data_IF_512381392153
#
_entry.id   IF_512381392153
#
_cell.length_a   1.000
_cell.length_b   1.000
_cell.length_c   1.000
_cell.angle_alpha   90.00
_cell.angle_beta   90.00
_cell.angle_gamma   90.00
#
_symmetry.space_group_name_H-M   'P 1'
#
loop_
_entity.id
_entity.type
_entity.pdbx_description
1 polymer ?
#
# COMPACT_ATOMS: atom_id res chain seq x y z
N UNK A 1 -10.32 29.12 -27.81
CA UNK A 1 -10.67 27.25 -26.78
C UNK A 1 -9.18 26.75 -26.46
N UNK A 2 -7.78 27.15 -26.94
CA UNK A 2 -6.94 26.60 -26.42
C UNK A 2 -6.48 27.01 -25.09
N UNK A 3 -6.67 28.27 -25.17
CA UNK A 3 -6.12 28.63 -23.16
C UNK A 3 -7.70 28.28 -22.57
N UNK A 4 -8.74 28.10 -22.92
CA UNK A 4 -9.36 27.50 -21.77
C UNK A 4 -9.52 26.48 -21.67
N UNK A 5 -8.77 25.19 -22.44
CA UNK A 5 -8.25 24.06 -21.88
C UNK A 5 -7.72 23.81 -21.07
N UNK A 6 -6.25 24.84 -21.08
CA UNK A 6 -5.07 24.82 -20.46
C UNK A 6 -5.48 25.32 -19.58
N UNK A 7 -5.88 26.27 -18.76
CA UNK A 7 -6.81 26.76 -17.59
C UNK A 7 -7.07 25.40 -16.72
N UNK A 8 -8.10 24.66 -17.84
CA UNK A 8 -9.24 24.17 -17.05
C UNK A 8 -8.15 22.91 -16.66
N UNK A 9 -7.02 22.18 -17.33
CA UNK A 9 -6.23 20.76 -17.07
C UNK A 9 -5.29 21.57 -16.07
N UNK A 10 -4.92 22.73 -15.98
CA UNK A 10 -4.20 23.31 -14.56
C UNK A 10 -4.65 23.58 -13.32
N UNK A 11 -6.08 23.72 -13.68
CA UNK A 11 -7.44 23.81 -12.22
C UNK A 11 -7.73 22.51 -12.02
N UNK A 12 -8.17 21.31 -12.35
CA UNK A 12 -8.12 19.92 -12.24
C UNK A 12 -6.45 19.58 -11.39
N UNK A 13 -5.54 19.80 -12.11
CA UNK A 13 -4.01 19.50 -11.18
C UNK A 13 -4.06 20.32 -10.18
N UNK A 14 -4.23 20.98 -9.99
CA UNK A 14 -4.10 21.96 -8.78
C UNK A 14 -4.97 21.82 -7.67
N UNK A 15 -6.31 20.90 -7.74
CA UNK A 15 -7.86 20.90 -7.41
C UNK A 15 -6.92 19.34 -6.44
N UNK A 16 -5.89 18.56 -7.41
CA UNK A 16 -5.73 17.70 -6.96
C UNK A 16 -5.14 17.38 -5.91
N UNK A 17 -5.18 18.18 -4.87
CA UNK A 17 -4.22 18.18 -3.65
C UNK A 17 -3.56 16.74 -2.95
N UNK A 18 -4.51 15.58 -3.00
CA UNK A 18 -3.88 14.56 -2.74
C UNK A 18 -3.18 13.75 -3.39
N UNK A 19 -2.57 14.25 -4.66
CA UNK A 19 -1.70 13.59 -5.49
C UNK A 19 -0.75 14.66 -6.02
N UNK A 20 0.26 13.96 -6.06
CA UNK A 20 1.82 14.95 -6.55
C UNK A 20 1.78 14.38 -8.25
N UNK A 21 1.71 15.52 -8.97
CA UNK A 21 1.74 15.49 -10.40
C UNK A 21 2.86 15.98 -10.55
N UNK A 22 3.99 15.13 -10.94
CA UNK A 22 5.56 16.04 -11.68
C UNK A 22 4.84 15.68 -13.26
N UNK A 23 5.71 16.74 -14.07
CA UNK A 23 5.89 16.60 -15.13
C UNK A 23 7.38 16.60 -15.30
N UNK A 24 8.05 15.50 -16.72
CA UNK A 24 9.21 16.08 -16.84
C UNK A 24 9.38 16.26 -18.50
N UNK A 25 10.46 16.68 -19.10
CA UNK A 25 11.03 16.12 -20.55
C UNK A 25 11.22 14.84 -20.48
N UNK A 26 11.89 14.49 -21.90
CA UNK A 26 12.82 13.43 -22.43
C UNK A 26 13.83 13.00 -21.60
N UNK A 27 14.36 13.99 -20.88
CA UNK A 27 15.85 13.64 -20.13
C UNK A 27 15.48 13.49 -18.77
N UNK A 28 14.23 13.75 -18.54
CA UNK A 28 13.89 13.72 -16.89
C UNK A 28 13.65 14.90 -16.17
N UNK A 29 14.07 16.14 -16.87
CA UNK A 29 14.71 17.23 -15.97
C UNK A 29 12.57 17.44 -15.62
N UNK A 30 12.24 17.76 -14.30
CA UNK A 30 11.21 18.20 -13.80
C UNK A 30 10.75 19.93 -14.74
N UNK A 31 9.73 19.71 -15.37
CA UNK A 31 9.14 20.88 -16.03
C UNK A 31 7.96 21.59 -15.56
N UNK A 32 7.23 20.66 -14.88
CA UNK A 32 6.13 20.96 -14.45
C UNK A 32 5.71 20.32 -12.60
N UNK A 33 5.26 20.78 -11.98
CA UNK A 33 4.96 20.73 -10.30
C UNK A 33 3.36 21.00 -9.60
N UNK A 34 2.97 20.24 -9.64
CA UNK A 34 1.72 20.60 -9.09
C UNK A 34 1.60 20.78 -7.42
N UNK A 35 0.20 21.74 -6.85
CA UNK A 35 0.49 22.20 -5.49
C UNK A 35 0.03 20.43 -4.55
N UNK A 36 -0.30 19.59 -5.50
CA UNK A 36 -0.25 18.56 -4.40
C UNK A 36 1.50 18.18 -4.21
N UNK A 37 2.32 17.64 -5.53
CA UNK A 37 3.58 17.35 -5.33
C UNK A 37 4.18 18.62 -4.17
N UNK A 38 4.02 19.24 -4.30
CA UNK A 38 4.57 20.68 -3.39
C UNK A 38 3.84 20.20 -1.35
N UNK A 39 3.01 19.65 -1.71
CA UNK A 39 2.75 19.39 -0.31
C UNK A 39 2.97 17.70 0.29
N UNK A 40 3.25 16.87 -0.93
CA UNK A 40 3.94 15.49 -0.51
C UNK A 40 5.28 15.70 -0.10
N UNK A 41 5.69 16.16 -1.43
CA UNK A 41 7.91 16.44 -1.40
C UNK A 41 8.18 17.58 -0.44
N UNK A 42 7.71 18.88 -0.43
CA UNK A 42 8.22 19.40 0.36
C UNK A 42 9.38 21.18 -0.24
N UNK A 43 8.82 20.22 -1.99
CA UNK A 43 9.28 21.52 -2.63
C UNK A 43 8.74 22.50 -3.48
N UNK A 44 9.05 24.02 -3.35
CA UNK A 44 7.94 24.72 -4.56
C UNK A 44 8.37 24.62 -6.03
N UNK A 45 7.16 24.79 -6.83
CA UNK A 45 7.09 24.63 -8.22
C UNK A 45 8.77 25.27 -8.76
N UNK A 46 9.17 26.62 -8.34
CA UNK A 46 10.23 26.96 -8.17
C UNK A 46 11.51 26.88 -8.23
N UNK A 47 11.62 25.82 -6.98
CA UNK A 47 12.97 25.25 -6.81
C UNK A 47 13.26 23.82 -7.50
N UNK A 48 11.92 23.57 -7.61
CA UNK A 48 12.51 21.89 -8.44
C UNK A 48 11.99 21.61 -9.80
N UNK A 49 11.37 22.84 -10.47
CA UNK A 49 11.71 22.99 -12.30
C UNK A 49 13.32 23.39 -12.67
N UNK A 50 13.52 22.28 -13.79
CA UNK A 50 15.11 22.48 -13.93
C UNK A 50 15.77 21.37 -13.64
N UNK A 51 15.25 20.99 -12.17
CA UNK A 51 15.57 19.97 -11.37
C UNK A 51 15.83 18.53 -12.23
N UNK A 52 16.84 17.27 -11.91
CA UNK A 52 16.48 16.44 -12.63
C UNK A 52 15.51 15.38 -11.49
N UNK A 53 14.67 14.84 -12.23
CA UNK A 53 13.94 13.96 -11.42
C UNK A 53 14.27 12.90 -10.22
N UNK A 54 15.43 12.55 -10.56
CA UNK A 54 16.00 11.62 -9.65
C UNK A 54 16.62 12.58 -8.07
N UNK A 55 16.07 13.67 -8.14
CA UNK A 55 16.42 14.56 -6.96
C UNK A 55 15.33 13.70 -5.78
N UNK A 56 14.25 12.83 -6.02
CA UNK A 56 12.90 12.42 -5.36
C UNK A 56 13.12 10.98 -5.29
N UNK A 57 13.98 10.55 -5.23
CA UNK A 57 14.44 8.97 -5.68
C UNK A 57 15.27 8.92 -4.03
N UNK A 58 15.75 7.72 -3.71
CA UNK A 58 16.33 7.10 -2.72
C UNK A 58 17.92 6.97 -3.39
N UNK A 59 18.82 6.68 -2.14
CA UNK A 59 20.19 6.81 -2.64
C UNK A 59 20.07 4.97 -3.38
N UNK A 60 19.26 4.46 -2.87
CA UNK A 60 19.39 2.83 -3.50
C UNK A 60 18.95 2.58 -4.98
N UNK A 61 18.06 3.81 -4.98
CA UNK A 61 17.08 3.66 -6.59
C UNK A 61 18.01 4.32 -7.22
N UNK A 62 19.20 5.23 -7.07
CA UNK A 62 19.73 5.87 -7.98
C UNK A 62 20.63 4.92 -8.51
N UNK A 63 21.13 4.29 -7.83
CA UNK A 63 22.32 3.08 -8.19
C UNK A 63 21.90 2.25 -8.54
N UNK A 64 20.49 1.89 -8.99
CA UNK A 64 19.88 0.87 -10.29
C UNK A 64 19.27 1.77 -10.92
N UNK A 65 19.69 2.89 -10.97
CA UNK A 65 19.13 4.31 -12.28
C UNK A 65 17.47 3.31 -12.09
N UNK A 66 16.99 3.60 -10.74
CA UNK A 66 15.41 3.57 -11.20
C UNK A 66 14.63 4.44 -11.82
N UNK A 67 14.63 5.64 -11.58
CA UNK A 67 13.76 6.88 -12.68
C UNK A 67 14.03 6.20 -14.02
N UNK A 68 14.95 6.03 -14.45
CA UNK A 68 15.41 5.48 -15.96
C UNK A 68 14.21 4.44 -16.58
N UNK A 69 14.67 3.14 -15.65
CA UNK A 69 13.74 1.88 -15.28
C UNK A 69 12.02 2.38 -15.88
N UNK A 70 12.03 3.72 -15.21
CA UNK A 70 10.25 3.28 -15.04
C UNK A 70 9.86 4.24 -16.44
N UNK A 71 10.97 5.16 -16.66
CA UNK A 71 11.17 5.86 -18.08
C UNK A 71 10.75 4.94 -19.30
N UNK A 72 11.34 4.41 -19.07
CA UNK A 72 12.04 2.93 -20.20
C UNK A 72 10.34 2.26 -20.23
N UNK A 73 9.98 1.71 -19.38
CA UNK A 73 8.84 0.89 -19.06
C UNK A 73 7.27 1.89 -19.26
N UNK A 74 7.53 3.04 -18.80
CA UNK A 74 6.16 3.87 -19.24
C UNK A 74 5.84 3.66 -20.48
N UNK A 75 6.95 3.83 -21.42
CA UNK A 75 6.94 3.98 -22.94
C UNK A 75 6.82 2.66 -23.76
N UNK A 76 7.18 1.49 -23.37
CA UNK A 76 7.41 0.50 -23.44
C UNK A 76 5.93 -0.34 -23.43
N UNK A 77 5.07 -0.35 -22.27
CA UNK A 77 3.36 -0.43 -22.13
C UNK A 77 2.71 0.57 -21.56
N UNK A 78 3.06 1.53 -22.01
CA UNK A 78 2.04 2.60 -22.07
C UNK A 78 2.18 3.13 -20.42
N UNK A 79 2.38 2.58 -18.94
CA UNK A 79 2.70 2.77 -17.82
C UNK A 79 4.03 1.78 -17.27
N UNK A 80 4.26 2.65 -16.15
CA UNK A 80 5.36 2.33 -15.43
C UNK A 80 4.85 2.29 -13.93
N UNK A 81 4.37 0.94 -12.98
CA UNK A 81 4.01 1.32 -11.68
C UNK A 81 5.19 1.73 -10.25
N UNK A 82 5.00 2.14 -9.63
CA UNK A 82 5.61 2.65 -8.53
C UNK A 82 5.14 2.98 -7.27
N UNK A 83 5.02 1.70 -6.51
CA UNK A 83 5.17 1.73 -5.14
C UNK A 83 6.69 1.60 -4.57
N UNK A 84 7.06 2.29 -3.71
CA UNK A 84 8.39 2.77 -2.93
C UNK A 84 8.28 3.88 -2.63
N UNK A 85 9.75 3.54 -1.31
CA UNK A 85 10.05 4.66 -0.67
C UNK A 85 10.84 5.80 -1.30
N UNK A 86 10.38 6.70 -1.38
CA UNK A 86 10.90 8.51 -2.31
C UNK A 86 11.15 9.36 -1.11
N UNK A 87 12.09 10.52 -1.45
CA UNK A 87 12.97 11.49 -0.45
C UNK A 87 11.84 12.88 -0.67
N UNK A 88 11.53 13.37 0.79
CA UNK A 88 11.63 14.84 0.56
C UNK A 88 12.48 15.71 0.52
N UNK A 89 12.41 16.76 0.10
CA UNK A 89 13.19 17.78 0.26
C UNK A 89 13.93 17.95 2.14
N UNK A 90 13.52 17.63 2.83
CA UNK A 90 14.17 17.24 4.26
C UNK A 90 14.41 16.31 4.43
N UNK A 91 14.62 15.25 3.46
CA UNK A 91 15.32 13.90 3.43
C UNK A 91 14.62 13.13 3.91
N UNK A 92 13.09 13.42 4.81
CA UNK A 92 12.57 12.23 5.25
C UNK A 92 11.90 11.40 3.97
N UNK A 93 11.27 10.42 4.94
CA UNK A 93 10.89 9.02 3.39
C UNK A 93 9.59 9.32 3.55
N UNK A 94 8.78 9.06 2.36
CA UNK A 94 7.52 8.51 2.41
C UNK A 94 7.27 7.46 1.54
N UNK A 95 6.26 6.22 1.59
CA UNK A 95 5.95 5.32 1.10
C UNK A 95 4.63 6.04 -0.40
N UNK A 96 5.23 6.29 -1.43
CA UNK A 96 5.03 6.46 -2.36
C UNK A 96 3.84 5.09 -3.34
N UNK A 97 2.93 5.30 -4.07
CA UNK A 97 1.56 4.32 -4.84
C UNK A 97 1.31 5.25 -5.53
N UNK A 98 1.63 4.98 -6.62
CA UNK A 98 1.57 5.42 -8.27
C UNK A 98 2.13 4.96 -9.18
N UNK A 99 1.94 6.10 -10.51
CA UNK A 99 2.30 5.28 -11.82
C UNK A 99 2.71 6.29 -13.13
N UNK A 100 3.73 6.11 -13.49
CA UNK A 100 4.44 6.97 -14.79
C UNK A 100 3.42 6.87 -16.19
N UNK A 101 3.34 7.72 -16.70
CA UNK A 101 3.03 7.57 -18.40
C UNK A 101 3.77 8.29 -19.30
N UNK A 102 3.78 7.80 -20.39
CA UNK A 102 4.24 9.28 -21.21
C UNK A 102 3.81 10.04 -22.10
N UNK A 103 3.93 11.61 -21.68
CA UNK A 103 3.31 12.95 -22.47
C UNK A 103 3.51 12.64 -23.67
N UNK A 104 2.31 12.45 -24.34
CA UNK A 104 2.21 12.52 -25.99
C UNK A 104 1.78 13.81 -26.31
N UNK A 105 1.97 14.44 -27.35
CA UNK A 105 1.05 15.48 -27.96
C UNK A 105 0.36 15.28 -28.63
N UNK A 106 -0.43 15.76 -29.65
CA UNK A 106 -1.60 15.77 -30.21
C UNK A 106 -1.57 15.23 -31.44
N UNK A 107 0.07 14.98 -32.47
CA UNK A 107 -0.15 13.90 -32.78
C UNK A 107 0.62 12.56 -32.80
N UNK A 108 0.78 12.52 -31.23
CA UNK A 108 1.55 10.91 -30.46
C UNK A 108 2.95 11.08 -30.58
N UNK A 109 3.56 12.46 -30.29
CA UNK A 109 4.96 12.47 -30.66
C UNK A 109 5.36 12.22 -28.68
N UNK A 110 6.56 11.24 -28.04
CA UNK A 110 6.52 11.83 -27.00
C UNK A 110 7.12 12.92 -26.53
N UNK A 111 6.98 13.64 -25.79
CA UNK A 111 7.58 14.96 -25.28
C UNK A 111 7.74 14.80 -23.82
N UNK A 112 7.63 13.63 -23.28
CA UNK A 112 8.39 13.34 -21.49
C UNK A 112 7.67 12.84 -20.92
N UNK A 113 7.43 12.98 -19.67
CA UNK A 113 6.73 11.76 -18.76
C UNK A 113 5.78 12.49 -17.23
N UNK A 114 4.98 12.21 -17.15
CA UNK A 114 3.82 12.60 -16.43
C UNK A 114 3.79 10.94 -14.97
N UNK A 115 4.53 11.94 -14.00
CA UNK A 115 4.27 10.90 -12.46
C UNK A 115 3.15 11.13 -11.54
N UNK A 116 2.65 10.53 -11.63
CA UNK A 116 0.97 10.30 -11.00
C UNK A 116 1.30 9.37 -9.24
N UNK A 117 1.42 9.95 -7.98
CA UNK A 117 1.62 8.94 -7.40
C UNK A 117 1.32 9.74 -6.30
N UNK A 118 0.85 8.93 -4.42
CA UNK A 118 0.13 9.10 -3.40
C UNK A 118 0.80 8.70 -2.64
N UNK A 119 0.72 9.36 -1.44
CA UNK A 119 1.63 8.96 0.07
C UNK A 119 0.57 8.35 0.65
N UNK A 120 1.18 7.00 0.87
CA UNK A 120 0.74 6.14 1.19
C UNK A 120 1.27 5.25 2.48
N UNK A 121 2.39 6.14 3.59
CA UNK A 121 2.97 5.95 4.52
C UNK A 121 2.47 5.34 5.62
N UNK A 122 1.26 6.04 6.04
CA UNK A 122 0.59 5.61 7.12
C UNK A 122 -0.08 4.17 6.60
N UNK A 123 -0.90 3.69 5.63
CA UNK A 123 -1.45 2.30 5.27
C UNK A 123 -0.04 1.35 5.25
N UNK A 124 1.08 2.00 4.58
CA UNK A 124 2.20 1.01 4.54
C UNK A 124 2.37 0.86 5.61
N UNK A 125 3.02 1.66 6.57
CA UNK A 125 3.26 1.21 8.03
C UNK A 125 2.38 0.53 9.08
N UNK A 126 0.98 0.92 8.73
CA UNK A 126 -0.04 0.59 9.57
C UNK A 126 0.01 -1.01 9.52
N UNK A 127 -0.13 -1.49 7.81
CA UNK A 127 -0.53 -2.64 7.15
C UNK A 127 0.99 -3.36 7.64
N UNK A 128 2.22 -3.21 7.54
CA UNK A 128 3.39 -3.82 8.75
C UNK A 128 3.06 -4.09 9.54
N UNK A 129 2.53 -3.33 10.31
CA UNK A 129 2.50 -3.47 12.09
C UNK A 129 1.46 -4.55 11.89
N UNK A 130 0.82 -4.66 10.92
CA UNK A 130 -0.77 -5.25 11.04
C UNK A 130 0.10 -6.76 10.72
N UNK A 131 1.07 -7.39 9.95
CA UNK A 131 1.52 -8.54 9.47
C UNK A 131 2.85 -8.72 10.71
N UNK A 132 3.71 -7.93 11.14
CA UNK A 132 4.38 -8.38 12.44
C UNK A 132 3.89 -8.84 13.35
N UNK A 133 2.87 -8.25 13.51
CA UNK A 133 1.71 -8.65 14.99
C UNK A 133 1.46 -9.92 14.39
N UNK A 134 1.10 -10.05 13.58
CA UNK A 134 -0.11 -11.28 12.94
C UNK A 134 0.97 -12.81 12.85
N UNK A 135 2.13 -12.34 12.16
CA UNK A 135 3.67 -13.26 12.43
C UNK A 135 3.55 -13.82 13.59
N UNK A 136 4.14 -12.55 14.52
CA UNK A 136 4.98 -12.98 16.07
C UNK A 136 3.22 -14.01 16.96
N UNK A 137 2.01 -13.44 16.86
CA UNK A 137 1.20 -14.32 17.22
C UNK A 137 1.35 -15.14 16.57
N UNK A 138 1.09 -15.94 15.64
CA UNK A 138 1.35 -17.32 14.72
C UNK A 138 2.52 -18.13 15.48
N UNK A 139 3.72 -17.44 15.36
CA UNK A 139 4.85 -18.24 16.08
C UNK A 139 4.66 -18.33 17.84
N UNK A 140 3.95 -17.47 18.48
CA UNK A 140 3.75 -17.80 19.50
C UNK A 140 2.99 -19.11 19.79
N UNK A 141 1.65 -19.09 19.35
CA UNK A 141 0.54 -19.87 19.17
C UNK A 141 1.39 -21.45 19.03
N UNK A 142 2.22 -21.76 17.57
CA UNK A 142 2.68 -22.69 17.51
C UNK A 142 3.79 -23.26 18.51
N UNK A 143 4.51 -22.26 19.07
CA UNK A 143 6.13 -22.65 19.95
C UNK A 143 5.27 -22.96 21.95
N UNK A 144 3.68 -22.51 22.05
CA UNK A 144 3.43 -22.63 23.38
C UNK A 144 3.07 -23.95 23.61
N UNK A 145 3.71 -24.57 24.52
CA UNK A 145 2.78 -25.81 25.27
C UNK A 145 1.70 -26.17 25.43
N UNK A 146 1.03 -24.81 26.25
CA UNK A 146 -0.29 -24.78 27.28
C UNK A 146 -1.42 -24.49 25.54
N UNK A 147 -1.96 -25.21 26.04
CA UNK A 147 -3.71 -25.78 24.91
C UNK A 147 -4.20 -24.57 25.13
N UNK A 148 -4.03 -24.00 23.52
CA UNK A 148 -5.24 -22.78 23.35
C UNK A 148 -6.53 -22.86 22.30
N UNK A 149 -7.42 -22.53 22.48
CA UNK A 149 -8.15 -22.54 21.74
C UNK A 149 -9.27 -21.50 21.62
N UNK A 150 -10.11 -20.69 20.57
CA UNK A 150 -10.76 -19.31 20.02
C UNK A 150 -12.13 -20.03 20.10
N UNK A 151 -12.95 -19.95 20.70
CA UNK A 151 -14.42 -20.47 20.14
C UNK A 151 -15.36 -19.55 20.13
N UNK A 152 -16.15 -20.16 18.87
CA UNK A 152 -17.53 -19.05 18.76
C UNK A 152 -18.78 -19.98 19.73
N UNK A 153 -19.61 -18.94 19.94
CA UNK A 153 -20.29 -19.97 20.95
C UNK A 153 -22.09 -19.70 19.50
N UNK A 154 -22.51 -21.00 20.28
CA UNK A 154 -24.31 -20.57 19.89
C UNK A 154 -24.91 -20.40 21.03
N UNK A 155 -25.68 -19.41 20.47
CA UNK A 155 -27.08 -19.24 21.10
C UNK A 155 -28.46 -19.27 20.30
N UNK A 156 -29.57 -19.76 21.68
CA UNK A 156 -30.97 -19.79 21.38
C UNK A 156 -31.52 -19.06 20.56
N UNK A 157 -32.57 -18.72 20.64
CA UNK A 157 -33.99 -17.96 20.45
C UNK A 157 -34.04 -16.83 21.50
N UNK A 158 -33.71 -18.03 22.63
CA UNK A 158 -33.67 -17.26 23.74
C UNK A 158 -33.04 -16.37 24.84
N UNK A 159 -31.58 -16.19 24.29
CA UNK A 159 -30.38 -15.99 23.71
C UNK A 159 -29.44 -16.54 25.05
N UNK A 160 -29.75 -17.79 24.84
CA UNK A 160 -28.56 -18.54 25.69
C UNK A 160 -27.61 -19.59 25.07
N UNK A 161 -26.71 -19.99 25.70
CA UNK A 161 -25.18 -20.25 24.79
C UNK A 161 -25.77 -21.93 25.22
N UNK A 162 -25.50 -22.16 23.87
CA UNK A 162 -26.66 -23.85 23.58
C UNK A 162 -24.94 -24.80 23.55
N UNK A 163 -24.42 -24.26 23.10
CA UNK A 163 -22.59 -24.95 22.10
C UNK A 163 -21.63 -24.10 21.87
N UNK A 164 -20.73 -24.40 21.31
CA UNK A 164 -19.20 -23.77 20.88
C UNK A 164 -18.55 -24.67 20.05
N UNK A 165 -17.99 -23.92 18.78
CA UNK A 165 -17.35 -24.64 18.06
C UNK A 165 -15.89 -24.02 18.05
N UNK A 166 -14.86 -25.01 18.08
CA UNK A 166 -13.56 -24.24 17.24
C UNK A 166 -13.00 -23.65 16.69
N UNK A 167 -12.84 -22.03 16.17
CA UNK A 167 -12.29 -21.23 15.79
C UNK A 167 -10.89 -21.59 15.20
N UNK A 168 -10.23 -21.63 16.15
CA UNK A 168 -8.87 -21.73 15.95
C UNK A 168 -7.97 -22.64 16.97
N UNK A 169 -7.31 -23.36 16.99
CA UNK A 169 -6.68 -24.05 18.14
C UNK A 169 -5.41 -24.64 17.95
N UNK A 170 -4.75 -23.83 18.66
CA UNK A 170 -2.86 -24.18 18.75
C UNK A 170 -2.42 -25.58 18.77
N UNK A 171 -1.39 -26.11 18.27
CA UNK A 171 -0.87 -27.68 18.73
C UNK A 171 -0.81 -28.06 19.39
N UNK A 172 -0.52 -27.44 20.78
CA UNK A 172 -0.89 -27.97 21.77
C UNK A 172 -2.24 -28.82 22.39
N UNK A 173 -3.18 -27.96 21.93
CA UNK A 173 -4.42 -28.30 22.38
C UNK A 173 -5.03 -29.60 21.61
N UNK A 174 -4.53 -29.57 20.10
CA UNK A 174 -4.74 -31.10 19.48
C UNK A 174 -3.71 -32.17 19.84
N UNK A 175 -2.49 -32.12 20.58
CA UNK A 175 -2.01 -32.90 21.14
C UNK A 175 -2.72 -33.49 22.23
N UNK A 176 -2.72 -32.38 23.20
CA UNK A 176 -3.69 -32.65 24.20
C UNK A 176 -5.11 -33.40 23.90
N UNK A 177 -6.10 -32.46 23.43
CA UNK A 177 -7.16 -33.52 23.03
C UNK A 177 -7.54 -34.63 22.18
N UNK A 178 -6.49 -35.11 21.62
CA UNK A 178 -5.76 -35.99 20.89
C UNK A 178 -6.56 -36.23 19.46
N UNK A 179 -7.32 -34.95 19.24
CA UNK A 179 -8.66 -35.08 17.67
C UNK A 179 -8.25 -33.33 17.32
N UNK A 180 -8.12 -33.28 15.64
CA UNK A 180 -8.10 -31.96 15.21
C UNK A 180 -9.78 -32.10 15.48
N UNK A 181 -9.86 -30.89 16.25
CA UNK A 181 -11.66 -29.65 16.34
C UNK A 181 -11.66 -28.51 16.08
N UNK A 182 -10.56 -28.19 14.85
CA UNK A 182 -11.07 -26.76 14.27
C UNK A 182 -12.24 -27.08 13.30
N UNK A 183 -13.10 -25.88 13.67
CA UNK A 183 -14.15 -26.11 12.41
C UNK A 183 -15.68 -26.74 13.04
N UNK A 184 -15.34 -27.34 14.59
CA UNK A 184 -16.48 -28.79 14.33
C UNK A 184 -17.25 -28.31 15.76
N UNK A 185 -18.24 -28.49 16.17
CA UNK A 185 -19.12 -28.10 17.16
C UNK A 185 -18.75 -29.11 17.95
N UNK A 186 -18.14 -29.00 19.86
CA UNK A 186 -18.01 -29.53 20.67
C UNK A 186 -19.00 -30.92 21.23
N UNK A 187 -20.02 -30.46 20.31
CA UNK A 187 -21.37 -31.72 20.44
C UNK A 187 -21.16 -32.81 19.11
N UNK A 188 -20.64 -32.25 18.25
CA UNK A 188 -20.16 -33.17 17.31
C UNK A 188 -19.06 -34.37 17.66
N UNK A 189 -18.22 -34.21 18.98
CA UNK A 189 -17.44 -34.97 19.64
C UNK A 189 -17.39 -35.48 20.74
N UNK A 190 -18.25 -34.68 21.76
CA UNK A 190 -18.90 -34.95 22.93
C UNK A 190 -20.40 -34.64 23.52
N UNK A 191 -21.16 -35.47 22.26
CA UNK A 191 -22.25 -35.16 22.55
C UNK A 191 -23.04 -35.02 24.31
N UNK A 192 -22.72 -35.74 25.12
CA UNK A 192 -22.63 -35.89 26.64
C UNK A 192 -22.00 -34.94 27.31
N UNK A 193 -20.94 -34.18 26.60
CA UNK A 193 -20.76 -33.01 27.56
C UNK A 193 -21.79 -31.94 28.22
N UNK A 194 -21.41 -31.73 29.66
CA UNK A 194 -22.47 -30.52 30.25
C UNK A 194 -22.62 -29.49 29.13
N UNK A 195 -23.80 -29.48 28.84
CA UNK A 195 -24.04 -28.10 28.04
C UNK A 195 -24.01 -27.17 29.13
N UNK A 196 -24.16 -25.40 28.89
CA UNK A 196 -24.02 -24.32 29.61
C UNK A 196 -25.34 -24.16 31.04
#
# INVERSE_FOLDING_TARGET
MAATVRHHLNQITESAIDFAIVVTDLDGLITDWNRGATNVFGWKQEEIVGRTIECIFTPEDLTIRRAQEEMRLSVADGRAEDERWHLRKDGSRFWASGEMMPLRDEMGAHQGYVKILRDRTRQHETGKQLREFKDRFETLLETVETAFAIVEVKFDADDRPVDYRFIEANPAFERQAGVDLQGKWVTEFAPDLERF
#
